data_IF_985963726015
#
_entry.id   IF_985963726015
#
_cell.length_a   1.000
_cell.length_b   1.000
_cell.length_c   1.000
_cell.angle_alpha   90.00
_cell.angle_beta   90.00
_cell.angle_gamma   90.00
#
_symmetry.space_group_name_H-M   'P 1'
#
loop_
_entity.id
_entity.type
_entity.pdbx_description
1 polymer ?
#
# COMPACT_ATOMS: atom_id res chain seq x y z
N UNK A 1 -20.57 58.95 -10.38
CA UNK A 1 -20.38 57.77 -9.94
C UNK A 1 -19.22 57.03 -10.81
N UNK A 2 -17.90 57.15 -9.66
CA UNK A 2 -16.70 57.00 -10.42
C UNK A 2 -16.70 55.41 -9.71
N UNK A 3 -17.18 55.11 -11.21
CA UNK A 3 -16.09 53.00 -10.76
C UNK A 3 -14.77 53.23 -10.27
N UNK A 4 -14.87 52.93 -9.06
CA UNK A 4 -13.23 52.40 -8.48
C UNK A 4 -12.91 51.20 -9.08
N UNK A 5 -12.67 51.25 -10.20
CA UNK A 5 -11.60 49.81 -10.50
C UNK A 5 -10.76 49.27 -9.80
N UNK A 6 -11.23 48.27 -9.02
CA UNK A 6 -10.60 47.34 -8.13
C UNK A 6 -9.34 46.90 -8.77
N UNK A 7 -8.07 47.04 -8.35
CA UNK A 7 -6.56 46.64 -9.51
C UNK A 7 -6.89 45.16 -9.00
N UNK A 8 -7.06 44.03 -9.78
CA UNK A 8 -7.27 43.26 -9.73
C UNK A 8 -5.69 42.86 -9.62
N UNK A 9 -5.59 42.01 -8.42
CA UNK A 9 -3.81 41.44 -7.30
C UNK A 9 -3.71 40.12 -7.72
N UNK A 10 -1.99 40.01 -8.04
CA UNK A 10 -1.65 38.32 -7.75
C UNK A 10 -1.21 38.10 -6.76
N UNK A 11 -0.93 37.20 -6.13
CA UNK A 11 -0.18 36.85 -5.21
C UNK A 11 0.33 35.29 -5.37
N UNK A 12 1.33 34.90 -4.97
CA UNK A 12 1.99 34.07 -5.30
C UNK A 12 2.80 33.90 -4.25
N UNK A 13 2.84 32.12 -3.76
CA UNK A 13 3.63 31.56 -2.38
C UNK A 13 4.34 30.70 -3.28
N UNK A 14 5.19 29.98 -2.77
CA UNK A 14 5.75 28.72 -2.92
C UNK A 14 6.44 27.81 -1.61
N UNK A 15 6.95 27.02 -1.77
CA UNK A 15 7.10 26.04 -0.21
C UNK A 15 8.12 24.63 -1.14
N UNK A 16 8.96 24.29 -0.61
CA UNK A 16 9.71 22.84 -1.08
C UNK A 16 9.27 21.95 -0.03
N UNK A 17 8.49 21.15 -0.97
CA UNK A 17 7.97 20.07 0.37
C UNK A 17 9.09 18.69 0.16
N UNK A 18 9.59 18.05 0.88
CA UNK A 18 10.30 17.07 1.09
C UNK A 18 9.52 15.13 0.72
N UNK A 19 9.10 15.61 -0.60
CA UNK A 19 8.10 14.66 -1.28
C UNK A 19 8.25 15.01 -3.03
N UNK A 20 8.46 13.47 -3.14
CA UNK A 20 8.34 13.42 -4.27
C UNK A 20 7.22 13.95 -6.04
N UNK A 21 7.06 14.39 -6.87
CA UNK A 21 6.28 15.55 -7.23
C UNK A 21 4.60 14.41 -7.51
N UNK A 22 4.85 13.40 -7.90
CA UNK A 22 3.43 12.41 -7.92
C UNK A 22 2.87 12.02 -6.65
N UNK A 23 3.51 11.84 -5.58
CA UNK A 23 2.69 12.35 -4.22
C UNK A 23 2.00 13.38 -3.29
N UNK A 24 2.96 14.46 -3.74
CA UNK A 24 2.62 16.01 -3.71
C UNK A 24 0.98 16.23 -4.54
N UNK A 25 1.14 15.79 -5.83
CA UNK A 25 -0.44 16.41 -6.48
C UNK A 25 -1.20 15.06 -6.30
N UNK A 26 -0.95 13.73 -5.82
CA UNK A 26 -1.92 13.38 -5.68
C UNK A 26 -2.32 13.72 -4.13
N UNK A 27 -1.50 14.16 -3.28
CA UNK A 27 -2.26 14.84 -1.91
C UNK A 27 -3.45 16.08 -2.34
N UNK A 28 -3.13 16.71 -3.30
CA UNK A 28 -3.72 17.85 -3.76
C UNK A 28 -4.96 17.32 -4.73
N UNK A 29 -5.14 16.02 -4.84
CA UNK A 29 -6.31 15.33 -6.04
C UNK A 29 -6.77 14.26 -5.49
N UNK A 30 -6.72 14.03 -3.92
CA UNK A 30 -7.52 12.56 -3.15
C UNK A 30 -7.99 13.58 -2.04
N UNK A 31 -9.19 13.12 -2.19
CA UNK A 31 -10.48 13.38 -1.08
C UNK A 31 -10.05 13.59 0.08
N UNK A 32 -8.85 12.27 0.42
CA UNK A 32 -9.15 11.32 1.86
C UNK A 32 -7.69 12.40 2.12
N UNK A 33 -7.06 12.49 1.24
CA UNK A 33 -5.65 12.95 1.56
C UNK A 33 -6.22 15.09 1.57
N UNK A 34 -6.94 15.27 1.40
CA UNK A 34 -6.77 17.04 0.98
C UNK A 34 -8.01 16.96 2.25
N UNK A 35 -8.92 15.98 2.77
CA UNK A 35 -9.45 16.05 4.53
C UNK A 35 -8.50 16.32 5.53
N UNK A 36 -7.10 15.58 5.06
CA UNK A 36 -6.28 16.00 6.20
C UNK A 36 -5.22 17.02 6.30
N UNK A 37 -4.81 17.46 5.09
CA UNK A 37 -3.88 19.12 5.38
C UNK A 37 -4.57 20.23 4.38
N UNK A 38 -5.54 20.17 4.07
CA UNK A 38 -6.37 21.63 3.11
C UNK A 38 -6.99 22.10 4.13
N UNK A 39 -6.70 23.51 4.07
CA UNK A 39 -7.09 24.44 4.74
C UNK A 39 -6.16 24.88 6.00
N UNK A 40 -6.23 26.06 6.68
CA UNK A 40 -5.21 26.60 8.00
C UNK A 40 -5.47 25.53 9.11
N UNK A 41 -4.64 25.54 10.21
CA UNK A 41 -4.74 24.94 11.69
C UNK A 41 -5.93 25.51 11.98
N UNK A 42 -6.68 26.53 11.80
CA UNK A 42 -8.30 27.06 12.51
C UNK A 42 -9.47 26.35 11.52
N UNK A 43 -8.99 25.93 10.34
CA UNK A 43 -9.81 24.77 9.26
C UNK A 43 -9.55 23.52 8.92
N UNK A 44 -10.98 23.15 9.09
CA UNK A 44 -11.20 21.39 9.19
C UNK A 44 -11.99 21.08 7.69
N UNK A 45 -11.75 20.57 6.32
CA UNK A 45 -12.34 19.77 5.48
C UNK A 45 -13.34 18.27 6.07
N UNK A 46 -14.25 18.64 5.91
CA UNK A 46 -15.15 17.97 6.55
C UNK A 46 -15.55 16.63 5.44
N UNK A 47 -15.42 17.35 4.29
CA UNK A 47 -15.71 16.56 3.36
C UNK A 47 -15.37 17.47 1.84
N UNK A 48 -14.72 16.04 0.59
CA UNK A 48 -13.61 16.84 -0.50
C UNK A 48 -14.80 15.87 -1.57
N UNK A 49 -14.98 16.59 -2.30
CA UNK A 49 -15.23 15.25 -3.83
C UNK A 49 -14.77 16.54 -4.72
N UNK A 50 -14.09 15.90 -5.62
CA UNK A 50 -13.47 16.45 -7.14
C UNK A 50 -13.93 15.48 -8.17
N UNK A 51 -13.80 16.37 -9.31
CA UNK A 51 -13.95 15.13 -10.70
C UNK A 51 -12.66 16.28 -11.25
N UNK A 52 -11.58 14.80 -11.39
CA UNK A 52 -10.19 15.98 -11.83
C UNK A 52 -9.73 15.36 -13.21
N UNK A 53 -10.92 16.51 -13.87
CA UNK A 53 -10.72 16.23 -15.45
C UNK A 53 -10.57 17.70 -15.62
N UNK A 54 -10.04 18.66 -17.03
CA UNK A 54 -10.93 19.73 -17.60
C UNK A 54 -12.17 20.01 -17.20
N UNK A 55 -12.55 20.93 -16.86
CA UNK A 55 -14.16 21.03 -16.80
C UNK A 55 -15.10 20.82 -15.62
N UNK A 56 -14.21 19.99 -14.81
CA UNK A 56 -14.70 18.31 -13.81
C UNK A 56 -14.86 19.90 -12.74
N UNK A 57 -15.95 19.96 -11.62
CA UNK A 57 -16.11 20.27 -10.32
C UNK A 57 -15.51 19.90 -9.20
N UNK A 58 -14.99 20.76 -8.35
CA UNK A 58 -14.46 20.55 -6.93
C UNK A 58 -15.32 20.89 -6.18
N UNK A 59 -15.71 20.52 -4.86
CA UNK A 59 -16.27 21.11 -3.74
C UNK A 59 -16.07 20.48 -2.32
N UNK A 60 -15.31 21.64 -1.54
CA UNK A 60 -14.71 21.00 -0.28
C UNK A 60 -15.67 21.63 0.70
N UNK A 61 -16.29 21.23 1.86
CA UNK A 61 -17.00 21.63 3.14
C UNK A 61 -15.63 21.93 4.40
N UNK A 62 -15.54 22.83 4.31
CA UNK A 62 -14.94 23.82 5.45
C UNK A 62 -15.37 24.06 6.61
N UNK A 63 -15.03 23.64 7.85
CA UNK A 63 -15.37 24.19 8.80
C UNK A 63 -14.12 25.24 9.67
N UNK A 64 -14.32 26.22 9.52
CA UNK A 64 -13.61 27.04 10.34
C UNK A 64 -14.24 28.00 11.67
N UNK A 65 -13.80 28.04 12.89
CA UNK A 65 -13.76 28.83 14.11
C UNK A 65 -14.23 30.33 13.88
N UNK A 66 -13.22 30.85 12.87
CA UNK A 66 -13.30 32.32 12.39
C UNK A 66 -14.45 32.36 11.39
N UNK A 67 -14.67 31.85 10.18
CA UNK A 67 -15.60 32.27 9.24
C UNK A 67 -16.77 31.27 9.45
N UNK A 68 -16.62 30.33 10.32
CA UNK A 68 -18.12 29.65 10.37
C UNK A 68 -17.96 28.11 8.94
N UNK A 69 -18.93 27.59 8.73
CA UNK A 69 -18.99 26.88 8.22
C UNK A 69 -19.13 27.19 6.74
N UNK A 70 -18.25 26.68 5.56
CA UNK A 70 -17.89 27.43 4.34
C UNK A 70 -18.32 26.24 3.43
N UNK A 71 -18.46 26.79 1.97
CA UNK A 71 -18.23 25.62 1.36
C UNK A 71 -17.44 26.23 0.01
N UNK A 72 -15.84 25.72 0.13
CA UNK A 72 -14.85 26.14 -1.41
C UNK A 72 -15.25 25.30 -2.53
N UNK A 73 -15.78 25.85 -3.69
CA UNK A 73 -15.99 25.27 -4.77
C UNK A 73 -15.63 26.20 -6.33
N UNK A 74 -15.00 24.96 -7.64
CA UNK A 74 -14.74 25.55 -8.43
C UNK A 74 -14.70 24.85 -9.74
N UNK A 75 -13.83 24.72 -10.53
CA UNK A 75 -13.78 23.88 -11.81
C UNK A 75 -12.47 24.16 -12.21
N UNK A 76 -12.04 22.47 -12.25
CA UNK A 76 -10.64 22.86 -12.82
C UNK A 76 -10.72 23.56 -14.45
N UNK A 77 -10.12 24.20 -15.08
CA UNK A 77 -9.35 24.98 -16.15
C UNK A 77 -8.43 24.02 -16.89
N UNK A 78 -7.54 23.44 -16.25
CA UNK A 78 -6.45 22.57 -16.57
C UNK A 78 -6.03 21.83 -15.76
N UNK A 79 -6.11 19.87 -16.35
CA UNK A 79 -5.01 19.33 -15.13
C UNK A 79 -4.26 18.86 -16.19
N UNK A 80 -2.69 18.43 -15.79
CA UNK A 80 -1.88 17.64 -16.27
C UNK A 80 -0.95 17.23 -15.32
N UNK A 81 -1.57 16.08 -14.74
CA UNK A 81 -0.47 15.24 -13.91
C UNK A 81 0.93 15.13 -14.54
N UNK A 82 1.79 15.08 -13.37
CA UNK A 82 1.88 15.11 -11.90
C UNK A 82 2.64 16.49 -11.88
N UNK A 83 2.10 17.51 -12.99
CA UNK A 83 2.87 18.95 -12.89
C UNK A 83 1.92 19.57 -12.64
N UNK A 84 0.45 19.91 -12.91
CA UNK A 84 0.24 21.27 -13.30
C UNK A 84 -1.96 21.19 -12.99
N UNK A 85 -2.12 22.30 -12.01
CA UNK A 85 -3.44 22.11 -12.31
C UNK A 85 -3.74 23.86 -12.09
N UNK A 86 -4.96 23.70 -12.66
CA UNK A 86 -6.05 25.78 -12.69
C UNK A 86 -6.88 25.36 -12.23
N UNK A 87 -7.37 25.85 -11.26
CA UNK A 87 -8.78 26.07 -11.11
C UNK A 87 -9.72 27.05 -11.05
N UNK A 88 -10.80 27.38 -10.95
CA UNK A 88 -11.44 28.91 -10.54
C UNK A 88 -11.66 28.31 -9.07
N UNK A 89 -11.72 30.01 -8.05
CA UNK A 89 -12.05 29.42 -6.69
C UNK A 89 -13.05 30.60 -6.01
N UNK A 90 -13.73 29.74 -5.44
CA UNK A 90 -15.15 30.53 -4.92
C UNK A 90 -15.39 29.84 -3.50
N UNK A 91 -15.87 30.78 -2.61
CA UNK A 91 -16.54 30.53 -1.49
C UNK A 91 -17.99 30.77 -1.67
N UNK A 92 -19.13 30.06 -0.98
CA UNK A 92 -20.14 30.31 -0.13
C UNK A 92 -20.29 29.93 0.85
N UNK A 93 -21.93 30.86 1.62
CA UNK A 93 -21.87 30.12 3.38
C UNK A 93 -21.60 31.28 3.98
N UNK A 94 -20.31 32.00 3.50
CA UNK A 94 -20.45 33.22 4.16
C UNK A 94 -19.97 34.74 3.56
N UNK A 95 -21.11 35.68 3.45
CA UNK A 95 -20.59 37.25 2.51
C UNK A 95 -19.71 37.93 2.68
N UNK A 96 -18.89 37.52 3.62
CA UNK A 96 -17.73 38.20 3.59
C UNK A 96 -16.65 37.76 2.96
N UNK A 97 -16.77 36.70 2.14
CA UNK A 97 -15.53 35.75 1.35
C UNK A 97 -16.35 36.01 -0.03
N UNK A 98 -17.27 36.71 -0.71
CA UNK A 98 -17.52 36.12 -1.85
C UNK A 98 -17.27 37.42 -2.21
N UNK A 99 -15.89 37.85 -2.64
CA UNK A 99 -15.60 39.19 -3.56
C UNK A 99 -15.34 38.36 -5.24
N UNK A 100 -16.09 37.68 -5.75
CA UNK A 100 -16.05 36.99 -7.17
C UNK A 100 -15.51 35.95 -7.43
N UNK A 101 -15.51 35.52 -8.58
CA UNK A 101 -14.19 34.04 -9.32
C UNK A 101 -13.04 34.99 -8.89
N UNK A 102 -12.18 33.94 -8.78
CA UNK A 102 -10.59 34.12 -8.03
C UNK A 102 -10.37 32.58 -9.27
N UNK A 103 -9.13 32.87 -10.12
CA UNK A 103 -8.05 31.79 -10.27
C UNK A 103 -6.83 31.04 -9.40
N UNK A 104 -6.95 30.21 -9.33
CA UNK A 104 -5.77 29.13 -8.41
C UNK A 104 -5.09 28.34 -9.82
N UNK A 105 -3.76 28.53 -9.65
CA UNK A 105 -2.69 27.54 -10.69
C UNK A 105 -1.64 27.04 -9.51
N UNK A 106 -1.90 25.86 -9.56
CA UNK A 106 -0.66 24.55 -8.57
C UNK A 106 0.41 24.47 -9.44
N UNK A 107 1.29 24.70 -9.45
CA UNK A 107 2.74 23.58 -10.55
C UNK A 107 3.67 23.42 -9.38
N UNK A 108 3.32 22.05 -9.71
CA UNK A 108 4.51 20.84 -8.80
C UNK A 108 5.99 21.18 -9.63
N UNK A 109 7.22 21.63 -9.07
CA UNK A 109 8.31 21.67 -10.23
C UNK A 109 9.07 20.34 -9.17
N UNK A 110 9.41 19.64 -10.09
CA UNK A 110 10.85 18.44 -9.62
C UNK A 110 11.98 19.33 -9.09
N UNK A 111 12.42 18.91 -7.80
CA UNK A 111 14.05 19.56 -7.44
C UNK A 111 14.47 18.21 -6.81
N UNK A 112 15.07 17.41 -7.46
CA UNK A 112 16.04 16.02 -7.30
C UNK A 112 14.85 14.94 -6.62
N UNK A 113 13.83 15.05 -6.35
CA UNK A 113 13.36 14.49 -5.61
C UNK A 113 12.51 15.17 -4.60
N UNK A 114 12.73 15.98 -4.34
CA UNK A 114 11.56 16.77 -3.31
C UNK A 114 10.68 17.84 -4.77
N UNK A 115 9.92 18.49 -4.32
CA UNK A 115 8.98 18.96 -4.96
C UNK A 115 8.98 20.48 -4.90
N UNK A 116 8.76 21.46 -5.48
CA UNK A 116 8.57 22.96 -5.40
C UNK A 116 7.33 22.91 -5.93
N UNK A 117 6.64 23.34 -4.40
CA UNK A 117 4.99 23.88 -5.10
C UNK A 117 4.63 25.22 -5.10
N UNK A 118 4.33 25.53 -6.39
CA UNK A 118 4.37 26.85 -6.49
C UNK A 118 2.51 27.54 -6.61
N UNK A 119 2.08 28.22 -5.88
CA UNK A 119 0.90 28.58 -5.97
C UNK A 119 0.60 29.78 -6.63
N UNK A 120 -0.22 30.44 -7.44
CA UNK A 120 -0.23 31.52 -7.83
C UNK A 120 -1.84 31.59 -7.98
N UNK A 121 -2.47 33.11 -7.05
CA UNK A 121 -3.76 33.60 -7.16
C UNK A 121 -4.08 34.50 -7.85
N UNK A 122 -5.02 34.73 -8.75
CA UNK A 122 -4.73 35.76 -9.61
C UNK A 122 -6.53 36.15 -9.37
N UNK A 123 -6.53 37.59 -9.28
CA UNK A 123 -8.28 38.26 -9.56
C UNK A 123 -8.39 38.03 -7.61
N UNK A 124 -7.40 38.23 -7.20
CA UNK A 124 -7.66 38.64 -5.86
C UNK A 124 -8.39 40.13 -5.81
N UNK A 125 -9.44 40.48 -4.42
CA UNK A 125 -8.99 41.84 -4.08
C UNK A 125 -7.26 42.28 -3.93
N UNK A 126 -7.55 44.02 -2.99
CA UNK A 126 -6.27 44.24 -2.93
C UNK A 126 -6.46 44.61 -1.49
N UNK A 127 -5.25 44.34 -0.49
CA UNK A 127 -4.95 44.78 0.70
C UNK A 127 -5.11 43.48 1.19
N UNK A 128 -6.29 43.67 2.72
CA UNK A 128 -6.40 42.56 3.72
C UNK A 128 -6.87 41.17 3.31
N UNK A 129 -7.81 40.75 2.27
CA UNK A 129 -8.40 39.23 1.54
C UNK A 129 -6.66 38.95 0.86
N UNK A 130 -6.38 39.56 0.31
CA UNK A 130 -4.72 39.46 -0.54
C UNK A 130 -3.69 38.84 0.79
N UNK A 131 -3.57 39.61 1.81
CA UNK A 131 -2.87 39.39 2.89
C UNK A 131 -3.35 37.64 3.50
N UNK A 132 -4.73 37.87 3.82
CA UNK A 132 -5.43 36.29 4.33
C UNK A 132 -5.38 35.36 3.59
N UNK A 133 -6.00 35.93 2.26
CA UNK A 133 -5.05 34.05 1.19
C UNK A 133 -3.50 33.83 1.53
N UNK A 134 -2.55 34.81 1.59
CA UNK A 134 -1.27 34.52 1.84
C UNK A 134 -1.30 33.63 2.92
N UNK A 135 -1.76 34.31 4.18
CA UNK A 135 -1.42 33.31 5.55
C UNK A 135 -1.73 32.13 5.34
N UNK A 136 -3.70 31.98 4.98
CA UNK A 136 -4.14 30.61 4.53
C UNK A 136 -3.82 29.58 4.12
N UNK A 137 -2.69 30.43 2.49
CA UNK A 137 -1.72 29.37 1.55
C UNK A 137 -0.49 28.66 2.41
N UNK A 138 -0.10 29.62 3.29
CA UNK A 138 1.37 29.25 4.19
C UNK A 138 0.38 28.37 4.87
N UNK A 139 -0.36 28.09 5.79
CA UNK A 139 -1.14 27.92 6.81
C UNK A 139 -1.11 26.19 5.97
N UNK A 140 -1.69 26.31 4.64
CA UNK A 140 -2.04 24.75 4.42
C UNK A 140 -0.88 24.29 3.36
N UNK A 141 0.47 25.12 3.38
CA UNK A 141 1.26 24.52 2.91
C UNK A 141 2.48 24.10 3.86
N UNK A 142 2.37 24.83 5.11
CA UNK A 142 2.90 23.90 6.57
C UNK A 142 1.97 22.35 6.84
N UNK A 143 0.57 22.59 6.75
CA UNK A 143 0.10 21.02 6.88
C UNK A 143 0.53 20.10 5.91
N UNK A 144 0.55 20.04 4.64
CA UNK A 144 0.65 19.75 3.33
C UNK A 144 2.02 19.50 4.14
N UNK A 145 2.98 19.87 4.21
CA UNK A 145 4.77 20.03 4.82
C UNK A 145 4.61 18.59 5.62
N UNK A 146 3.72 18.93 6.61
CA UNK A 146 3.37 18.58 8.34
C UNK A 146 3.26 16.58 7.48
N UNK A 147 1.48 16.46 6.60
CA UNK A 147 0.72 15.84 6.21
C UNK A 147 1.55 14.48 5.63
N UNK A 148 2.82 15.38 4.18
CA UNK A 148 3.69 14.45 3.71
C UNK A 148 5.38 14.52 4.41
N UNK A 149 5.78 15.38 5.22
CA UNK A 149 7.21 15.35 6.09
C UNK A 149 6.58 14.81 7.56
N UNK A 150 5.39 14.10 7.33
CA UNK A 150 5.14 13.48 8.93
C UNK A 150 5.85 11.66 8.07
N UNK A 151 6.13 12.20 7.11
CA UNK A 151 7.24 10.67 6.43
C UNK A 151 8.92 11.77 6.46
N UNK A 152 9.34 12.25 7.84
CA UNK A 152 10.49 12.24 7.76
C UNK A 152 11.23 11.50 7.50
N UNK A 153 12.65 11.54 6.73
CA UNK A 153 13.66 10.86 5.83
C UNK A 153 14.37 9.79 6.53
N UNK A 154 13.26 8.99 7.20
CA UNK A 154 13.47 8.02 8.20
C UNK A 154 12.58 6.72 7.28
N UNK A 155 11.77 7.24 6.11
CA UNK A 155 10.91 5.85 5.24
C UNK A 155 10.34 6.49 3.87
N UNK A 156 11.53 6.44 3.35
CA UNK A 156 11.67 6.30 1.71
C UNK A 156 12.88 5.21 1.72
N UNK A 157 12.84 4.73 2.82
CA UNK A 157 14.23 2.90 2.48
C UNK A 157 13.20 2.01 1.51
N UNK A 158 14.21 2.42 0.28
CA UNK A 158 13.45 1.48 -0.45
C UNK A 158 13.02 0.28 -0.22
N UNK A 159 11.72 -0.31 -0.51
CA UNK A 159 10.99 -1.41 0.02
C UNK A 159 12.77 -2.37 0.11
N UNK A 160 12.97 -3.22 1.48
CA UNK A 160 14.05 -3.45 1.71
C UNK A 160 13.91 -5.10 0.85
N UNK A 161 14.91 -4.95 0.05
CA UNK A 161 15.55 -6.51 -0.48
C UNK A 161 14.89 -7.65 0.57
N UNK A 162 14.49 -8.31 0.09
CA UNK A 162 14.11 -9.54 0.86
C UNK A 162 12.74 -9.87 1.70
N UNK A 163 11.69 -8.12 1.31
CA UNK A 163 10.80 -8.65 2.45
C UNK A 163 9.54 -9.29 1.60
N UNK A 164 8.69 -9.30 2.46
CA UNK A 164 7.43 -10.08 1.93
C UNK A 164 6.40 -8.62 1.78
N UNK A 165 6.02 -8.29 0.49
CA UNK A 165 5.29 -7.02 0.82
C UNK A 165 3.79 -7.04 -0.13
N UNK A 166 3.53 -8.54 -1.08
CA UNK A 166 2.18 -8.78 -1.33
C UNK A 166 1.85 -10.15 -1.24
N UNK A 167 0.70 -10.87 -0.95
CA UNK A 167 0.23 -11.95 -0.81
C UNK A 167 -0.89 -12.35 -1.70
N UNK A 168 -1.16 -12.99 -2.48
CA UNK A 168 -2.71 -13.20 -3.39
C UNK A 168 -2.76 -14.85 -3.36
N UNK A 169 -4.06 -14.97 -3.09
CA UNK A 169 -4.70 -16.87 -3.16
C UNK A 169 -4.80 -16.63 -4.75
N UNK A 170 -4.49 -17.70 -5.08
CA UNK A 170 -5.03 -18.47 -6.72
C UNK A 170 -5.71 -19.36 -5.96
N UNK A 171 -7.15 -19.27 -6.38
CA UNK A 171 -8.36 -20.43 -5.59
C UNK A 171 -9.18 -20.80 -6.98
N UNK A 172 -9.49 -22.26 -7.33
CA UNK A 172 -10.71 -23.08 -8.00
C UNK A 172 -12.06 -22.48 -7.34
N UNK A 173 -12.00 -21.98 -6.35
CA UNK A 173 -13.37 -21.35 -5.84
C UNK A 173 -13.39 -19.78 -5.14
N UNK A 174 -13.56 -18.60 -5.84
CA UNK A 174 -13.70 -17.12 -4.98
C UNK A 174 -14.97 -17.18 -4.12
N UNK A 175 -15.80 -17.95 -4.33
CA UNK A 175 -17.04 -17.79 -3.61
C UNK A 175 -16.63 -18.35 -1.93
N UNK A 176 -16.48 -19.57 -1.87
CA UNK A 176 -15.83 -20.54 -0.91
C UNK A 176 -14.71 -19.75 -0.17
N UNK A 177 -13.52 -19.48 -0.69
CA UNK A 177 -12.29 -19.00 -0.25
C UNK A 177 -13.03 -17.81 0.30
N UNK A 178 -13.70 -16.82 -0.56
CA UNK A 178 -14.31 -15.17 -0.09
C UNK A 178 -15.33 -15.57 1.22
N UNK A 179 -15.89 -16.35 1.90
CA UNK A 179 -16.65 -16.70 2.68
C UNK A 179 -15.99 -17.50 3.33
N UNK A 180 -14.88 -18.33 3.64
CA UNK A 180 -13.79 -18.82 4.73
C UNK A 180 -12.95 -17.74 5.25
N UNK A 181 -12.05 -16.45 4.78
CA UNK A 181 -11.13 -15.47 5.09
C UNK A 181 -12.31 -14.71 5.71
N UNK A 182 -13.61 -14.28 5.08
CA UNK A 182 -13.81 -13.29 5.75
C UNK A 182 -14.69 -13.55 7.35
N UNK A 183 -15.13 -14.94 7.50
CA UNK A 183 -15.43 -15.41 8.80
C UNK A 183 -14.43 -15.81 9.79
N UNK A 184 -13.32 -16.02 9.36
CA UNK A 184 -12.44 -16.36 10.01
C UNK A 184 -11.27 -15.05 10.13
N UNK A 185 -11.11 -14.07 9.31
CA UNK A 185 -10.76 -12.55 9.60
C UNK A 185 -10.96 -11.92 9.55
N UNK A 186 -12.49 -11.53 9.49
CA UNK A 186 -13.50 -10.34 9.07
C UNK A 186 -12.70 -9.52 7.68
N UNK A 187 -12.48 -9.99 6.66
CA UNK A 187 -11.82 -9.89 5.39
C UNK A 187 -12.72 -9.18 4.63
N UNK A 188 -12.93 -7.83 3.93
CA UNK A 188 -13.91 -7.68 2.83
C UNK A 188 -13.37 -7.67 1.98
N UNK A 189 -14.18 -7.69 0.17
CA UNK A 189 -13.18 -7.62 -0.80
C UNK A 189 -14.02 -6.24 -1.49
N UNK A 190 -12.94 -6.14 -2.34
CA UNK A 190 -13.74 -5.04 -3.38
C UNK A 190 -12.86 -5.76 -4.95
N UNK A 191 -13.60 -5.16 -6.20
CA UNK A 191 -12.74 -5.79 -6.99
C UNK A 191 -11.52 -4.12 -7.51
N UNK A 192 -10.32 -5.06 -8.15
CA UNK A 192 -9.25 -4.29 -8.14
C UNK A 192 -9.71 -3.67 -10.21
N UNK A 193 -9.95 -2.25 -10.03
CA UNK A 193 -9.90 -2.04 -11.84
C UNK A 193 -9.01 -1.61 -11.99
N UNK A 194 -8.59 -2.71 -13.39
CA UNK A 194 -7.64 -2.24 -14.30
C UNK A 194 -6.58 -3.98 -14.72
N UNK A 195 -6.81 -5.20 -14.39
CA UNK A 195 -5.87 -5.99 -14.02
C UNK A 195 -6.22 -6.89 -15.69
N UNK A 196 -7.49 -6.00 -16.25
CA UNK A 196 -7.86 -6.82 -17.80
C UNK A 196 -8.19 -8.61 -17.23
N UNK A 197 -7.78 -8.74 -16.22
CA UNK A 197 -8.71 -10.15 -15.27
C UNK A 197 -9.38 -9.97 -14.22
N UNK A 198 -10.45 -10.48 -13.42
CA UNK A 198 -11.40 -10.18 -12.45
C UNK A 198 -9.91 -10.38 -11.43
N UNK A 199 -9.40 -9.61 -10.64
CA UNK A 199 -8.76 -9.28 -9.35
C UNK A 199 -10.05 -9.11 -8.15
N UNK A 200 -9.47 -9.19 -7.24
CA UNK A 200 -9.83 -9.12 -6.01
C UNK A 200 -9.20 -8.96 -5.13
N UNK A 201 -9.55 -7.61 -4.15
CA UNK A 201 -8.20 -7.03 -2.78
C UNK A 201 -9.16 -7.75 -2.20
N UNK A 202 -8.56 -8.30 -1.20
CA UNK A 202 -8.76 -8.24 0.41
C UNK A 202 -8.87 -6.98 1.35
N UNK A 203 -9.84 -6.64 1.85
CA UNK A 203 -9.33 -5.08 2.54
C UNK A 203 -9.88 -5.40 4.41
N UNK A 204 -9.07 -4.78 5.29
CA UNK A 204 -9.59 -4.91 6.58
C UNK A 204 -9.58 -3.18 6.90
N UNK A 205 -10.56 -2.26 7.79
CA UNK A 205 -10.51 -1.06 7.69
C UNK A 205 -10.22 -0.15 6.16
N UNK A 206 -10.53 -0.59 5.31
CA UNK A 206 -10.32 0.34 4.18
C UNK A 206 -8.92 -0.07 3.53
N UNK A 207 -8.10 -0.47 4.20
CA UNK A 207 -6.44 -0.92 3.52
C UNK A 207 -6.91 -2.33 2.76
N UNK A 208 -5.76 -2.16 1.66
CA UNK A 208 -5.53 -3.66 0.73
C UNK A 208 -4.53 -4.31 1.65
N UNK A 209 -4.51 -6.09 1.99
CA UNK A 209 -4.27 -6.92 2.16
C UNK A 209 -3.30 -7.80 1.46
N UNK A 210 -3.93 -7.83 0.34
CA UNK A 210 -3.67 -9.15 -0.55
C UNK A 210 -4.49 -9.21 -1.51
N UNK A 211 -4.37 -10.12 -2.34
CA UNK A 211 -5.11 -10.49 -3.76
C UNK A 211 -5.75 -11.92 -3.70
N UNK A 212 -6.55 -11.85 -4.66
CA UNK A 212 -7.47 -12.87 -4.74
C UNK A 212 -7.82 -13.23 -6.03
N UNK A 213 -7.49 -14.07 -6.76
CA UNK A 213 -7.99 -14.39 -8.31
C UNK A 213 -8.49 -15.92 -8.42
N UNK A 214 -8.66 -16.25 -9.69
CA UNK A 214 -9.12 -17.52 -10.13
C UNK A 214 -7.47 -18.24 -10.62
N UNK A 215 -7.43 -19.01 -10.31
CA UNK A 215 -6.28 -20.08 -10.44
C UNK A 215 -5.85 -19.52 -12.06
N UNK A 216 -5.12 -19.69 -12.93
CA UNK A 216 -4.87 -19.27 -14.54
C UNK A 216 -4.58 -20.55 -15.27
N UNK A 217 -4.34 -21.75 -14.73
CA UNK A 217 -4.99 -23.31 -15.17
C UNK A 217 -4.99 -24.23 -14.29
N UNK A 218 -6.31 -24.96 -14.56
CA UNK A 218 -6.98 -26.27 -13.56
C UNK A 218 -5.31 -27.23 -13.17
N UNK A 219 -4.33 -27.31 -13.47
CA UNK A 219 -3.21 -28.08 -13.57
C UNK A 219 -2.47 -27.16 -11.72
N UNK A 220 -2.92 -25.99 -11.88
CA UNK A 220 -1.76 -25.17 -10.66
C UNK A 220 -2.58 -25.18 -9.48
N UNK A 221 -2.42 -26.20 -8.56
CA UNK A 221 -2.99 -26.33 -6.88
C UNK A 221 -3.81 -24.97 -6.24
N UNK A 222 -4.70 -24.70 -5.79
CA UNK A 222 -5.56 -23.61 -5.00
C UNK A 222 -4.13 -23.56 -3.84
N UNK A 223 -3.24 -22.32 -3.66
CA UNK A 223 -2.21 -21.96 -3.19
C UNK A 223 -2.28 -20.17 -2.75
N UNK A 224 -1.60 -19.90 -1.60
CA UNK A 224 -0.99 -18.93 -1.49
C UNK A 224 0.37 -18.58 -2.16
N UNK A 225 0.33 -17.59 -3.09
CA UNK A 225 1.59 -17.03 -3.67
C UNK A 225 1.97 -15.59 -3.38
N UNK A 226 3.05 -15.37 -2.45
CA UNK A 226 4.21 -14.72 -1.63
C UNK A 226 5.08 -14.01 -2.82
N UNK A 227 5.43 -12.43 -2.40
CA UNK A 227 6.13 -11.76 -3.37
C UNK A 227 6.94 -10.91 -2.41
N UNK A 228 8.45 -11.22 -2.77
CA UNK A 228 9.34 -10.87 -1.96
C UNK A 228 10.04 -9.95 -3.33
N UNK A 229 10.17 -8.70 -2.21
CA UNK A 229 10.84 -7.43 -2.91
C UNK A 229 12.43 -7.56 -3.42
N UNK A 230 12.53 -6.90 -4.70
CA UNK A 230 14.03 -7.40 -5.17
C UNK A 230 14.25 -5.62 -6.05
N UNK A 231 15.45 -5.68 -6.20
CA UNK A 231 16.35 -4.49 -6.60
C UNK A 231 15.98 -4.19 -8.26
N UNK A 232 15.77 -6.32 -8.68
CA UNK A 232 15.79 -5.68 -9.92
C UNK A 232 15.37 -7.36 -10.16
N UNK A 233 13.84 -7.62 -11.01
CA UNK A 233 13.28 -8.69 -11.53
C UNK A 233 13.75 -9.38 -12.39
N UNK A 234 14.40 -8.78 -13.72
CA UNK A 234 15.17 -9.42 -14.58
C UNK A 234 15.76 -10.41 -14.14
N UNK A 235 17.40 -9.53 -13.35
CA UNK A 235 18.52 -9.98 -12.94
C UNK A 235 18.50 -11.19 -12.05
N UNK A 236 17.27 -10.96 -10.74
CA UNK A 236 16.75 -11.95 -10.33
C UNK A 236 16.38 -13.22 -11.08
N UNK A 237 15.28 -13.02 -11.73
CA UNK A 237 15.16 -14.55 -12.84
C UNK A 237 15.91 -15.01 -13.34
N UNK A 238 17.08 -13.91 -13.56
CA UNK A 238 18.65 -14.96 -14.37
C UNK A 238 18.98 -15.80 -13.32
N UNK A 239 19.45 -15.28 -12.32
CA UNK A 239 19.87 -15.82 -10.74
C UNK A 239 19.26 -17.38 -10.08
N UNK A 240 17.64 -16.70 -10.33
CA UNK A 240 16.94 -17.96 -10.10
C UNK A 240 17.17 -19.16 -10.56
N UNK A 241 17.05 -19.08 -12.38
CA UNK A 241 17.36 -20.24 -13.27
C UNK A 241 18.69 -20.56 -12.96
N UNK A 242 20.12 -19.44 -12.83
CA UNK A 242 21.47 -19.78 -13.01
C UNK A 242 21.49 -20.90 -11.42
N UNK A 243 20.82 -20.71 -10.30
CA UNK A 243 20.96 -21.66 -9.29
C UNK A 243 20.45 -22.97 -9.60
N UNK A 244 19.36 -22.91 -9.93
CA UNK A 244 18.77 -24.15 -10.70
C UNK A 244 17.38 -24.06 -10.30
N UNK A 245 16.89 -23.22 -9.86
CA UNK A 245 15.60 -22.73 -10.12
C UNK A 245 14.58 -22.65 -11.35
N UNK A 246 13.20 -22.58 -11.15
CA UNK A 246 12.66 -22.54 -12.76
C UNK A 246 11.73 -21.29 -12.62
N UNK A 247 12.32 -20.63 -14.26
CA UNK A 247 10.91 -19.60 -13.77
C UNK A 247 9.94 -19.67 -14.23
N UNK A 248 8.74 -19.71 -13.50
CA UNK A 248 7.27 -19.99 -14.04
C UNK A 248 6.73 -18.81 -14.88
N UNK A 249 6.60 -18.24 -14.44
CA UNK A 249 6.03 -16.57 -15.09
C UNK A 249 7.36 -15.54 -15.11
N UNK A 250 7.41 -15.48 -16.71
CA UNK A 250 8.78 -14.60 -16.86
C UNK A 250 8.12 -13.16 -16.59
N UNK A 251 9.92 -12.43 -16.63
CA UNK A 251 8.90 -10.79 -15.84
C UNK A 251 8.17 -9.99 -16.50
N UNK A 252 7.07 -9.73 -16.39
CA UNK A 252 6.19 -8.84 -16.90
C UNK A 252 6.21 -7.60 -15.92
N UNK A 253 5.48 -6.65 -16.60
CA UNK A 253 5.02 -5.04 -16.17
C UNK A 253 3.27 -5.18 -15.58
N UNK A 254 3.34 -4.85 -14.51
CA UNK A 254 1.50 -4.59 -14.44
C UNK A 254 1.33 -3.35 -13.42
N UNK A 255 0.43 -2.66 -14.32
CA UNK A 255 0.00 -1.33 -14.39
C UNK A 255 0.04 -1.09 -13.09
N UNK A 256 0.06 -0.27 -12.30
CA UNK A 256 0.13 0.55 -11.15
C UNK A 256 0.42 -0.50 -9.99
N UNK A 257 1.10 -1.21 -10.68
CA UNK A 257 1.48 -2.88 -9.48
C UNK A 257 3.27 -2.25 -9.24
N UNK A 258 3.82 -2.85 -10.45
CA UNK A 258 5.29 -2.98 -10.43
C UNK A 258 5.77 -3.93 -11.93
N UNK A 259 6.83 -4.32 -12.10
CA UNK A 259 7.38 -5.46 -12.79
C UNK A 259 7.77 -6.63 -11.76
N UNK A 260 6.59 -7.81 -12.20
CA UNK A 260 6.92 -9.00 -11.42
C UNK A 260 7.46 -10.13 -11.76
N UNK A 261 7.87 -11.70 -11.91
CA UNK A 261 8.00 -12.33 -12.09
C UNK A 261 7.56 -13.54 -11.09
N UNK A 262 7.19 -14.97 -11.14
CA UNK A 262 6.93 -15.58 -10.69
C UNK A 262 7.99 -17.10 -10.64
N UNK A 263 9.05 -18.05 -9.66
CA UNK A 263 9.52 -18.93 -10.10
C UNK A 263 9.23 -19.95 -8.56
N UNK A 264 9.79 -21.28 -9.66
CA UNK A 264 10.28 -22.24 -8.13
C UNK A 264 11.34 -22.58 -8.18
N UNK A 265 11.37 -22.86 -6.49
CA UNK A 265 12.90 -23.07 -6.29
C UNK A 265 13.60 -24.42 -6.41
N UNK A 266 14.57 -25.11 -6.41
CA UNK A 266 14.70 -26.11 -6.46
C UNK A 266 14.35 -27.47 -5.28
N UNK A 267 13.41 -26.95 -4.83
CA UNK A 267 13.28 -27.95 -4.12
C UNK A 267 11.14 -28.01 -3.84
N UNK A 268 11.12 -26.99 -4.87
CA UNK A 268 9.61 -27.25 -5.18
C UNK A 268 8.89 -26.15 -4.46
N UNK A 269 8.72 -25.25 -4.00
CA UNK A 269 8.03 -24.01 -3.54
C UNK A 269 8.51 -23.16 -4.56
N UNK A 270 6.69 -22.18 -4.63
CA UNK A 270 6.61 -21.00 -5.57
C UNK A 270 6.47 -19.95 -5.16
N UNK A 271 7.85 -18.81 -5.33
CA UNK A 271 7.34 -17.58 -4.82
C UNK A 271 7.09 -16.30 -6.01
N UNK A 272 6.94 -15.52 -5.78
CA UNK A 272 6.93 -14.56 -6.21
C UNK A 272 7.95 -13.36 -6.71
N UNK A 273 8.70 -12.55 -7.02
CA UNK A 273 9.46 -11.69 -6.75
C UNK A 273 8.94 -10.13 -7.23
N UNK A 274 9.11 -9.24 -6.64
CA UNK A 274 8.46 -8.19 -7.47
C UNK A 274 9.37 -7.04 -7.15
N UNK A 275 9.38 -5.91 -8.02
CA UNK A 275 10.05 -4.61 -7.97
C UNK A 275 8.79 -3.93 -7.85
N UNK A 276 8.18 -3.42 -6.82
CA UNK A 276 6.99 -2.48 -7.05
C UNK A 276 7.29 -1.10 -7.62
N UNK A 277 6.46 -0.36 -8.24
CA UNK A 277 6.12 0.74 -8.62
C UNK A 277 6.88 1.64 -7.30
N UNK A 278 7.30 3.22 -7.36
CA UNK A 278 7.79 3.60 -6.07
C UNK A 278 6.90 4.00 -4.67
N UNK A 279 5.30 4.17 -5.23
CA UNK A 279 4.27 4.21 -4.42
C UNK A 279 3.27 2.69 -4.90
N UNK A 280 3.29 1.38 -3.90
CA UNK A 280 2.38 0.56 -4.23
C UNK A 280 1.12 1.37 -3.25
N UNK A 281 0.09 2.25 -4.00
CA UNK A 281 -0.72 2.86 -3.41
C UNK A 281 -1.81 1.92 -2.72
N UNK A 282 -1.84 1.04 -2.59
CA UNK A 282 -2.38 -0.25 -1.65
C UNK A 282 -1.93 -0.80 -0.44
N UNK A 283 -0.42 -1.08 -0.82
CA UNK A 283 -0.05 -1.64 0.28
C UNK A 283 0.00 -1.26 2.15
N UNK A 284 -1.22 -1.00 2.29
CA UNK A 284 -1.27 -0.25 3.72
C UNK A 284 -1.64 -1.26 4.71
N UNK A 285 -1.51 -2.47 4.66
CA UNK A 285 -1.58 -3.02 6.21
C UNK A 285 -0.95 -4.66 5.29
N UNK A 286 0.30 -5.23 5.47
CA UNK A 286 0.40 -6.55 5.73
C UNK A 286 -0.59 -7.17 6.75
N UNK A 287 -1.41 -8.03 6.41
CA UNK A 287 -1.83 -9.02 7.50
C UNK A 287 -1.08 -10.12 7.68
N UNK A 288 0.18 -10.43 7.08
CA UNK A 288 0.46 -11.21 6.99
C UNK A 288 2.21 -10.45 8.08
N UNK A 289 2.23 -11.38 9.10
CA UNK A 289 3.34 -11.61 10.22
C UNK A 289 4.68 -12.16 9.95
N UNK A 290 4.70 -13.27 9.37
CA UNK A 290 5.41 -14.52 9.39
C UNK A 290 5.30 -15.02 8.25
N UNK A 291 6.14 -16.10 7.52
CA UNK A 291 6.35 -16.72 6.33
C UNK A 291 7.71 -17.71 6.42
N UNK A 292 6.90 -19.18 6.84
CA UNK A 292 8.21 -20.07 6.68
C UNK A 292 8.24 -20.69 4.99
N UNK A 293 9.37 -20.82 4.74
CA UNK A 293 9.43 -21.78 3.47
C UNK A 293 9.97 -22.90 3.68
N UNK A 294 9.00 -24.14 3.59
CA UNK A 294 9.53 -25.01 3.65
C UNK A 294 10.70 -25.98 3.06
N UNK A 295 11.65 -26.58 3.44
CA UNK A 295 12.99 -26.91 2.64
C UNK A 295 13.31 -28.33 3.35
N UNK A 296 13.33 -29.20 2.52
CA UNK A 296 13.94 -30.75 2.83
C UNK A 296 15.42 -30.00 2.83
N UNK A 297 16.35 -29.79 2.44
CA UNK A 297 17.50 -29.44 2.36
C UNK A 297 17.90 -27.88 2.32
N UNK A 298 18.36 -27.82 4.34
CA UNK A 298 18.79 -26.57 4.05
C UNK A 298 19.60 -25.58 3.68
N UNK A 299 21.21 -26.09 3.55
CA UNK A 299 22.02 -25.52 3.09
C UNK A 299 21.88 -25.63 1.94
N UNK A 300 21.28 -26.46 0.70
CA UNK A 300 21.01 -26.02 -0.21
C UNK A 300 20.16 -25.18 -0.39
N UNK A 301 19.08 -24.77 0.17
CA UNK A 301 17.91 -23.55 -0.17
C UNK A 301 18.97 -22.60 0.45
N UNK A 302 19.39 -22.02 1.31
CA UNK A 302 20.82 -21.35 1.92
C UNK A 302 21.73 -21.00 0.46
N UNK A 303 21.74 -21.82 -0.38
CA UNK A 303 22.74 -21.42 -1.27
C UNK A 303 22.33 -20.76 -2.32
N UNK A 304 20.76 -21.68 -2.43
CA UNK A 304 20.09 -20.77 -3.81
C UNK A 304 19.50 -19.34 -2.92
N UNK A 305 18.77 -19.63 -2.20
CA UNK A 305 17.95 -18.22 -1.24
C UNK A 305 19.70 -16.81 -1.56
N UNK A 306 20.14 -17.20 -1.08
CA UNK A 306 21.83 -16.34 -0.84
C UNK A 306 21.82 -15.43 -2.15
N UNK A 307 21.64 -16.36 -3.19
CA UNK A 307 22.12 -16.47 -4.53
C UNK A 307 21.13 -15.32 -4.92
N UNK A 308 20.33 -15.62 -5.20
CA UNK A 308 18.65 -14.86 -5.33
C UNK A 308 18.66 -13.42 -5.06
N UNK A 309 18.62 -13.44 -3.51
CA UNK A 309 18.52 -12.44 -2.90
C UNK A 309 19.46 -11.56 -2.92
N UNK A 310 20.53 -11.84 -3.19
CA UNK A 310 22.26 -10.91 -3.42
C UNK A 310 22.50 -10.93 -1.97
N UNK A 311 22.45 -11.52 -0.86
CA UNK A 311 22.50 -10.72 0.93
C UNK A 311 22.92 -12.37 1.50
N UNK A 312 23.56 -13.30 2.19
CA UNK A 312 24.88 -13.94 2.54
C UNK A 312 23.06 -14.54 3.75
N UNK A 313 22.53 -15.73 3.37
CA UNK A 313 21.85 -15.98 5.03
C UNK A 313 22.77 -17.15 6.09
N UNK A 314 22.68 -17.07 7.03
CA UNK A 314 22.81 -17.70 8.00
C UNK A 314 22.53 -19.44 8.47
N UNK A 315 22.69 -20.23 8.67
CA UNK A 315 21.52 -21.43 8.85
C UNK A 315 21.96 -21.61 10.75
N UNK A 316 20.51 -21.51 11.45
CA UNK A 316 21.02 -21.66 12.72
C UNK A 316 19.73 -22.82 13.14
N UNK A 317 20.02 -24.01 14.30
CA UNK A 317 19.77 -24.52 14.76
C UNK A 317 18.94 -24.68 16.60
N UNK A 318 17.50 -24.89 16.23
CA UNK A 318 16.97 -24.65 17.40
C UNK A 318 15.73 -26.31 17.65
N UNK A 319 15.68 -26.83 18.81
CA UNK A 319 15.32 -28.13 18.98
C UNK A 319 15.27 -28.68 18.25
N UNK A 320 16.30 -29.41 17.50
CA UNK A 320 16.42 -30.49 16.26
C UNK A 320 16.09 -30.12 15.20
N UNK A 321 15.55 -28.53 14.87
CA UNK A 321 15.13 -28.57 13.27
C UNK A 321 16.38 -27.26 13.35
N UNK A 322 16.75 -27.07 11.48
CA UNK A 322 17.50 -26.00 10.91
C UNK A 322 16.55 -25.00 10.36
N UNK A 323 16.77 -23.52 10.49
CA UNK A 323 16.07 -22.44 9.62
C UNK A 323 17.33 -22.00 9.49
N UNK A 324 16.51 -20.86 7.91
CA UNK A 324 17.88 -19.46 8.08
C UNK A 324 17.01 -18.09 7.55
N UNK A 325 16.74 -17.36 8.48
CA UNK A 325 16.21 -15.86 8.61
C UNK A 325 16.25 -15.40 7.21
N UNK A 326 15.73 -15.32 6.16
CA UNK A 326 15.43 -14.45 5.22
C UNK A 326 16.28 -12.76 5.27
N UNK A 327 16.59 -12.10 4.54
CA UNK A 327 17.30 -10.85 4.39
C UNK A 327 16.62 -10.15 4.92
N UNK A 328 16.83 -9.06 6.00
CA UNK A 328 15.39 -8.43 6.07
C UNK A 328 16.04 -6.95 6.22
N UNK A 329 15.99 -5.51 6.16
CA UNK A 329 16.96 -4.86 6.52
C UNK A 329 15.56 -3.77 7.21
N UNK A 330 14.34 -3.93 7.84
CA UNK A 330 13.57 -3.19 8.35
C UNK A 330 13.12 -4.15 9.95
N UNK A 331 13.45 -3.50 10.69
CA UNK A 331 12.75 -4.12 12.00
C UNK A 331 10.75 -4.09 11.85
N UNK A 332 10.40 -3.72 10.97
CA UNK A 332 9.24 -3.32 11.13
C UNK A 332 8.85 -4.60 9.51
N UNK A 333 9.55 -4.46 8.99
CA UNK A 333 9.60 -5.52 7.81
C UNK A 333 8.99 -6.53 7.96
N UNK A 334 8.07 -6.91 6.91
CA UNK A 334 7.38 -8.68 7.17
C UNK A 334 8.50 -9.64 6.61
N UNK A 335 9.46 -10.57 7.38
CA UNK A 335 10.41 -11.51 6.83
C UNK A 335 9.70 -12.79 7.36
N UNK A 336 10.39 -13.97 6.20
CA UNK A 336 10.36 -15.09 7.15
C UNK A 336 11.78 -16.07 7.23
N UNK A 337 11.38 -17.04 6.82
CA UNK A 337 12.33 -17.98 7.22
C UNK A 337 12.48 -19.24 6.29
N UNK A 338 13.40 -20.28 5.38
CA UNK A 338 13.55 -21.47 5.26
C UNK A 338 13.63 -22.49 6.87
N UNK A 339 12.72 -23.34 6.73
CA UNK A 339 13.03 -24.17 7.42
C UNK A 339 12.85 -25.76 7.20
N UNK A 340 13.28 -26.27 7.74
CA UNK A 340 12.98 -28.05 8.09
C UNK A 340 12.00 -28.95 8.82
N UNK A 341 10.90 -28.01 9.67
CA UNK A 341 10.28 -28.25 10.46
C UNK A 341 9.74 -27.15 11.23
N UNK A 342 8.66 -27.74 12.29
CA UNK A 342 8.34 -26.71 13.25
C UNK A 342 7.94 -28.00 14.08
N UNK A 343 8.34 -27.70 15.72
CA UNK A 343 7.77 -28.72 16.50
C UNK A 343 7.31 -30.18 16.35
N UNK A 344 8.34 -31.19 15.82
CA UNK A 344 8.17 -32.32 15.46
C UNK A 344 7.22 -32.51 14.07
N UNK A 345 7.09 -31.57 13.18
CA UNK A 345 6.41 -31.70 11.93
C UNK A 345 7.80 -31.39 11.08
N UNK A 346 7.98 -32.13 10.01
CA UNK A 346 9.06 -32.11 8.90
C UNK A 346 8.53 -30.85 8.31
N UNK A 347 9.18 -30.09 7.29
CA UNK A 347 8.65 -29.34 6.52
C UNK A 347 8.68 -30.13 5.23
N UNK A 348 7.78 -30.22 4.48
CA UNK A 348 7.09 -30.84 3.21
C UNK A 348 6.90 -29.65 2.52
N UNK A 349 7.89 -29.04 1.14
CA UNK A 349 8.13 -28.68 0.24
C UNK A 349 7.09 -28.81 -0.96
N UNK A 350 6.03 -28.10 -1.10
CA UNK A 350 5.35 -28.17 -2.08
C UNK A 350 4.94 -27.25 -2.81
N UNK A 351 4.38 -27.23 -4.52
CA UNK A 351 3.76 -26.04 -5.26
C UNK A 351 2.80 -25.14 -4.48
N UNK A 352 2.21 -26.02 -3.12
CA UNK A 352 0.96 -25.00 -2.43
C UNK A 352 1.47 -23.38 -1.47
N UNK A 353 3.15 -23.57 -2.40
CA UNK A 353 3.47 -22.33 -1.09
C UNK A 353 3.95 -22.20 0.08
N UNK A 354 4.76 -21.17 0.63
CA UNK A 354 5.06 -21.14 2.12
C UNK A 354 3.64 -21.59 3.04
N UNK A 355 4.22 -21.98 4.31
CA UNK A 355 3.27 -21.49 5.42
C UNK A 355 3.29 -19.89 6.04
N UNK A 356 2.08 -19.48 5.63
CA UNK A 356 1.73 -18.11 5.88
C UNK A 356 1.29 -17.53 7.13
N UNK A 357 1.73 -16.79 8.16
CA UNK A 357 1.65 -16.40 9.44
C UNK A 357 0.46 -15.26 9.34
N UNK A 358 -1.28 -15.52 9.52
CA UNK A 358 -2.02 -14.10 9.54
C UNK A 358 -2.17 -14.11 11.25
N UNK A 359 -1.94 -12.24 10.87
CA UNK A 359 -2.47 -11.93 12.34
C UNK A 359 -3.50 -11.79 12.59
N UNK A 360 -3.97 -12.79 13.84
CA UNK A 360 -5.51 -12.64 14.81
C UNK A 360 -5.36 -11.74 15.93
N UNK A 361 -4.67 -11.02 16.04
CA UNK A 361 -4.40 -10.52 17.42
C UNK A 361 -5.93 -9.95 18.33
N UNK A 362 -5.90 -10.33 19.46
CA UNK A 362 -6.97 -10.32 19.88
C UNK A 362 -8.61 -10.90 20.03
N UNK A 363 -8.19 -11.90 18.67
CA UNK A 363 -9.23 -12.93 18.08
C UNK A 363 -9.24 -14.41 17.66
N UNK A 364 -7.82 -14.66 18.26
CA UNK A 364 -7.35 -15.94 17.88
C UNK A 364 -8.21 -17.32 17.86
N UNK A 365 -9.03 -17.10 19.17
CA UNK A 365 -9.36 -18.41 19.74
C UNK A 365 -10.89 -17.92 18.42
N UNK A 366 -11.85 -16.80 18.60
CA UNK A 366 -12.63 -16.97 17.38
C UNK A 366 -12.32 -17.69 16.24
N UNK A 367 -11.14 -16.59 15.62
CA UNK A 367 -10.78 -17.00 14.30
C UNK A 367 -10.70 -18.76 14.08
N UNK A 368 -9.98 -19.16 14.95
CA UNK A 368 -9.79 -21.08 15.03
C UNK A 368 -11.51 -21.50 15.53
N UNK A 369 -12.11 -21.05 15.57
CA UNK A 369 -13.38 -21.47 15.84
C UNK A 369 -14.36 -21.36 14.88
N UNK A 370 -13.82 -20.39 13.95
CA UNK A 370 -14.66 -20.02 12.39
C UNK A 370 -14.14 -21.37 11.40
N UNK A 371 -13.04 -21.70 11.76
CA UNK A 371 -12.21 -22.36 10.55
C UNK A 371 -13.34 -23.95 9.94
N UNK A 372 -13.88 -24.67 11.27
CA UNK A 372 -14.47 -25.96 10.99
C UNK A 372 -15.80 -25.73 9.98
N UNK A 373 -16.64 -25.00 10.81
CA UNK A 373 -17.77 -23.99 9.86
C UNK A 373 -17.76 -23.58 8.64
N UNK A 374 -16.74 -23.11 7.79
CA UNK A 374 -16.44 -22.72 6.82
C UNK A 374 -15.79 -23.86 5.89
N UNK A 375 -15.75 -24.49 5.86
CA UNK A 375 -15.41 -25.31 5.11
C UNK A 375 -13.37 -25.67 5.70
N UNK A 376 -12.94 -25.82 6.79
CA UNK A 376 -11.58 -25.39 6.78
C UNK A 376 -11.71 -27.02 7.55
N UNK A 377 -10.04 -26.81 8.05
CA UNK A 377 -9.61 -27.71 9.09
C UNK A 377 -8.98 -27.54 9.95
N UNK A 378 -8.70 -27.64 11.20
CA UNK A 378 -8.05 -27.31 12.32
C UNK A 378 -7.04 -28.92 12.47
N UNK A 379 -5.41 -28.15 12.13
CA UNK A 379 -4.53 -29.36 11.91
C UNK A 379 -3.81 -29.43 13.60
N UNK A 380 -3.40 -28.07 13.58
CA UNK A 380 -3.02 -28.01 15.05
C UNK A 380 -3.57 -26.92 15.91
N UNK A 381 -4.16 -26.93 17.17
CA UNK A 381 -4.93 -26.11 17.52
C UNK A 381 -4.25 -25.04 18.05
N UNK A 382 -4.34 -24.16 18.79
CA UNK A 382 -3.92 -22.90 19.27
C UNK A 382 -2.85 -23.53 20.38
N UNK A 383 -1.38 -22.99 20.45
CA UNK A 383 -0.60 -23.71 21.54
C UNK A 383 0.33 -21.75 21.60
N UNK A 384 1.52 -22.34 22.46
CA UNK A 384 1.87 -21.19 22.53
C UNK A 384 3.45 -21.33 21.35
N UNK A 385 4.38 -20.70 21.02
CA UNK A 385 5.47 -20.71 20.18
C UNK A 385 6.84 -19.57 20.74
N UNK A 386 7.04 -19.88 22.13
CA UNK A 386 7.82 -18.99 22.58
C UNK A 386 7.16 -17.54 22.77
N UNK A 387 8.37 -16.98 22.53
CA UNK A 387 8.03 -15.23 22.86
C UNK A 387 7.27 -14.60 22.08
N UNK A 388 7.03 -15.39 21.11
CA UNK A 388 6.43 -15.12 19.71
C UNK A 388 4.60 -15.49 19.63
N UNK A 389 4.60 -15.54 21.06
CA UNK A 389 3.16 -15.71 20.91
C UNK A 389 2.18 -17.08 20.72
N UNK A 390 1.28 -17.26 20.48
CA UNK A 390 0.79 -18.07 19.68
C UNK A 390 0.33 -18.42 18.26
N UNK A 391 -0.12 -19.48 18.02
CA UNK A 391 0.08 -19.98 16.94
C UNK A 391 -1.62 -21.35 17.02
N UNK A 392 -2.63 -21.19 15.68
CA UNK A 392 -2.72 -22.59 15.21
C UNK A 392 -2.83 -22.93 13.49
N UNK A 393 -2.41 -23.78 13.53
CA UNK A 393 -2.19 -24.18 12.32
C UNK A 393 -3.73 -24.84 11.15
N UNK A 394 -4.27 -24.29 10.07
CA UNK A 394 -5.51 -24.64 9.91
C UNK A 394 -5.58 -25.22 8.14
N UNK A 395 -6.47 -25.77 8.00
CA UNK A 395 -6.58 -25.75 6.22
C UNK A 395 -7.65 -24.77 5.92
N UNK A 396 -7.92 -24.10 4.68
CA UNK A 396 -8.86 -23.15 4.76
C UNK A 396 -9.68 -24.36 4.25
N UNK A 397 -10.62 -23.71 3.06
CA UNK A 397 -11.98 -24.37 2.35
C UNK A 397 -11.38 -25.07 0.99
N UNK A 398 -10.05 -25.01 0.68
CA UNK A 398 -9.50 -25.35 -0.14
C UNK A 398 -8.18 -26.66 0.40
N UNK A 399 -7.86 -26.62 1.19
CA UNK A 399 -6.81 -26.85 1.82
C UNK A 399 -5.29 -26.50 1.73
N UNK A 400 -5.40 -25.20 1.63
CA UNK A 400 -4.45 -24.38 1.58
C UNK A 400 -3.97 -24.45 3.31
N UNK A 401 -2.27 -24.24 3.18
CA UNK A 401 -2.37 -24.29 5.07
C UNK A 401 -1.53 -23.39 5.53
N UNK A 402 -2.24 -22.50 6.36
CA UNK A 402 -2.14 -21.15 6.89
C UNK A 402 -1.97 -21.31 8.49
N UNK A 403 -1.35 -20.13 8.79
CA UNK A 403 -0.83 -19.86 10.51
C UNK A 403 -2.22 -19.05 10.91
N UNK A 404 -2.55 -19.43 11.83
CA UNK A 404 -3.37 -18.19 12.77
C UNK A 404 -2.38 -17.92 13.84
N UNK A 405 -2.16 -16.27 13.92
CA UNK A 405 -1.23 -15.72 15.11
C UNK A 405 -1.72 -14.65 15.96
N UNK A 406 -1.06 -15.10 17.35
CA UNK A 406 -1.52 -13.81 18.36
C UNK A 406 -0.12 -13.51 18.89
N UNK A 407 -0.04 -12.36 19.35
CA UNK A 407 0.99 -12.06 20.35
C UNK A 407 0.34 -12.49 21.82
#
# INVERSE_FOLDING_TARGET
>A
MIETMQKSTKLRVKRLIKAPRERVFAAWTTPADIMKWFGPETCQVTSAKLNLRPSGEYNFLVKSEKMGDVKLHGVFREVKPPSKLVCTWNFSGNPELQFGESQVTVEFLDRKGDTEVQITHEQLPSGEVKEDHKQGWNGCLDKLEKHLGGCSESQHKPMAVGEFCWNELLTSDEAGATKFYSAVFGWQTAEFPGAGVKYTIWKQQGKGLGGLMKRPMEQIPPHWLSYVTVADVDSTAKKVSQAGGKVLMPPIDVPTVGRIAVFQDPQGVALGIIKPLDKPSNCGGNQLVWCDIPVKDIDRAIKFYSAVLGAPMKKEQHEGMSFAVLPHTDEHGVSGCLTTGCEGHKAEPSQHGPLLYFNCQGRLDEAVAAVGPNAGKVLQPKHPIGPYGFRAVVLDSEGNRIALHSM
#
